data_IF_640367701850
#
_entry.id   IF_640367701850
#
_cell.length_a   1.000
_cell.length_b   1.000
_cell.length_c   1.000
_cell.angle_alpha   90.00
_cell.angle_beta   90.00
_cell.angle_gamma   90.00
#
_symmetry.space_group_name_H-M   'P 1'
#
loop_
_entity.id
_entity.type
_entity.pdbx_description
1 polymer ?
#
# COMPACT_ATOMS: atom_id res chain seq x y z
N UNK A 1 18.54 -7.47 11.25
CA UNK A 1 18.43 -8.15 10.24
C UNK A 1 18.09 -9.58 11.07
N UNK A 2 16.96 -9.81 9.58
CA UNK A 2 16.10 -11.25 9.16
C UNK A 2 16.93 -11.70 8.83
N UNK A 3 18.07 -12.09 8.21
CA UNK A 3 18.79 -12.47 6.79
C UNK A 3 19.30 -11.83 5.90
N UNK A 4 20.33 -12.62 5.27
CA UNK A 4 20.93 -11.77 4.24
C UNK A 4 20.43 -12.04 2.88
N UNK A 5 20.68 -11.05 1.95
CA UNK A 5 20.44 -11.19 0.31
C UNK A 5 19.95 -12.59 -0.18
N UNK A 6 21.69 -13.62 0.28
CA UNK A 6 21.60 -14.90 -0.25
C UNK A 6 20.21 -15.64 0.29
N UNK A 7 20.07 -15.59 1.71
CA UNK A 7 18.91 -16.45 2.53
C UNK A 7 17.80 -16.15 1.80
N UNK A 8 17.42 -14.34 1.20
CA UNK A 8 15.64 -14.21 0.64
C UNK A 8 16.17 -15.01 -0.88
N UNK A 9 17.06 -14.83 -1.82
CA UNK A 9 16.87 -15.56 -2.93
C UNK A 9 16.55 -16.80 -2.32
N UNK A 10 17.35 -17.71 -1.57
CA UNK A 10 16.78 -19.13 -1.06
C UNK A 10 15.79 -19.54 -0.95
N UNK A 11 15.03 -18.37 -0.30
CA UNK A 11 13.52 -18.54 0.29
C UNK A 11 12.73 -18.33 -0.95
N UNK A 12 12.71 -17.13 -1.64
CA UNK A 12 12.14 -17.01 -2.66
C UNK A 12 12.05 -18.33 -3.95
N UNK A 13 13.18 -19.01 -4.11
CA UNK A 13 13.74 -20.03 -4.71
C UNK A 13 12.78 -21.32 -4.28
N UNK A 14 12.63 -21.71 -3.13
CA UNK A 14 11.89 -22.90 -2.14
C UNK A 14 10.25 -22.26 -2.50
N UNK A 15 10.15 -21.62 -2.67
CA UNK A 15 8.73 -21.04 -2.72
C UNK A 15 7.91 -21.47 -4.28
N UNK A 16 9.31 -20.61 -5.03
CA UNK A 16 8.50 -20.97 -6.50
C UNK A 16 9.13 -22.66 -6.60
N UNK A 17 9.75 -23.23 -6.38
CA UNK A 17 9.47 -24.67 -6.31
C UNK A 17 8.83 -25.39 -5.82
N UNK A 18 7.73 -24.90 -5.39
CA UNK A 18 6.38 -25.06 -4.87
C UNK A 18 5.48 -24.44 -5.51
N UNK A 19 5.41 -24.04 -6.51
CA UNK A 19 4.52 -23.36 -6.51
C UNK A 19 3.72 -22.13 -6.39
N UNK A 20 4.79 -21.44 -5.55
CA UNK A 20 4.12 -20.39 -4.47
C UNK A 20 4.62 -19.13 -5.28
N UNK A 21 3.82 -17.95 -5.70
CA UNK A 21 3.89 -16.90 -5.99
C UNK A 21 4.63 -15.97 -4.59
N UNK A 22 5.74 -15.05 -4.80
CA UNK A 22 5.73 -14.43 -3.71
C UNK A 22 5.72 -12.86 -4.06
N UNK A 23 5.07 -11.98 -3.03
CA UNK A 23 5.11 -11.08 -3.00
C UNK A 23 5.64 -9.80 -2.39
N UNK A 24 6.79 -8.99 -2.49
CA UNK A 24 6.89 -7.97 -2.14
C UNK A 24 6.12 -6.43 -1.52
N UNK A 25 5.98 -6.50 -0.18
CA UNK A 25 5.59 -5.27 0.46
C UNK A 25 5.96 -4.21 0.11
N UNK A 26 5.84 -2.90 -0.50
CA UNK A 26 6.36 -1.67 -1.00
C UNK A 26 6.16 -0.63 0.13
N UNK A 27 6.45 -0.22 0.47
CA UNK A 27 6.56 1.25 1.19
C UNK A 27 7.32 2.33 0.32
N UNK A 28 6.43 3.16 -0.41
CA UNK A 28 6.68 3.97 -0.83
C UNK A 28 6.15 5.41 -1.09
N UNK A 29 5.09 5.21 -0.37
CA UNK A 29 4.66 6.96 -0.11
C UNK A 29 5.34 7.88 0.36
N UNK A 30 6.73 7.25 1.70
CA UNK A 30 7.17 7.55 2.55
C UNK A 30 8.61 6.80 2.55
N UNK A 31 9.31 7.99 3.00
CA UNK A 31 11.07 7.13 4.17
C UNK A 31 11.06 7.99 4.89
N UNK A 32 11.98 6.81 5.43
CA UNK A 32 12.65 7.43 6.57
C UNK A 32 14.27 7.90 6.36
N UNK A 33 14.81 9.21 6.92
CA UNK A 33 16.57 9.85 6.51
C UNK A 33 17.11 9.05 7.27
N UNK A 34 18.62 8.38 7.07
CA UNK A 34 19.26 7.85 7.68
C UNK A 34 19.62 8.28 9.20
N UNK A 35 20.08 9.39 9.02
CA UNK A 35 20.51 10.36 10.58
C UNK A 35 20.09 11.49 10.89
N UNK A 36 18.72 11.84 9.76
CA UNK A 36 17.95 13.15 9.73
C UNK A 36 17.31 12.85 9.06
N UNK A 37 15.85 13.95 9.03
CA UNK A 37 14.64 14.11 8.06
C UNK A 37 15.09 14.31 6.67
N UNK A 38 15.55 14.37 6.35
CA UNK A 38 15.95 14.55 4.76
C UNK A 38 17.27 13.92 4.26
N UNK A 39 18.16 13.14 4.81
CA UNK A 39 19.26 12.69 4.29
C UNK A 39 19.34 11.22 3.72
N UNK A 40 18.57 10.93 3.03
CA UNK A 40 18.32 9.66 2.31
C UNK A 40 19.69 8.95 1.69
N UNK A 41 19.80 7.73 2.06
CA UNK A 41 20.97 7.12 1.36
C UNK A 41 20.67 6.97 0.29
N UNK A 42 21.84 7.04 -0.63
CA UNK A 42 22.26 6.66 -1.83
C UNK A 42 21.38 4.97 -2.43
N UNK A 43 20.42 4.99 -3.08
CA UNK A 43 19.92 3.77 -3.70
C UNK A 43 20.74 3.14 -4.84
N UNK A 44 21.71 2.14 -4.61
CA UNK A 44 22.19 1.23 -5.75
C UNK A 44 21.12 0.18 -6.09
N UNK A 45 20.91 0.00 -7.33
CA UNK A 45 19.88 -0.83 -7.96
C UNK A 45 20.63 -1.16 -8.96
N UNK A 46 21.91 -1.24 -8.84
CA UNK A 46 23.00 -2.24 -9.73
C UNK A 46 22.61 -1.90 -11.39
N UNK A 47 21.96 -2.38 -12.21
CA UNK A 47 22.04 -2.52 -13.37
C UNK A 47 20.72 -1.68 -14.03
N UNK A 48 20.07 -1.63 -12.83
CA UNK A 48 18.79 -0.72 -12.78
C UNK A 48 18.96 0.78 -12.59
N UNK A 49 20.14 0.94 -12.22
CA UNK A 49 20.12 2.05 -12.35
C UNK A 49 20.73 2.90 -10.45
N UNK A 50 20.85 4.08 -10.09
CA UNK A 50 21.13 4.40 -8.80
C UNK A 50 20.83 6.16 -8.92
N UNK A 51 20.45 6.40 -7.65
CA UNK A 51 19.21 7.02 -7.55
C UNK A 51 19.77 8.27 -6.02
N UNK A 52 19.43 9.46 -6.00
CA UNK A 52 19.65 10.06 -4.75
C UNK A 52 18.70 10.53 -4.42
N UNK A 53 17.79 10.51 -3.42
CA UNK A 53 16.68 11.51 -2.97
C UNK A 53 17.01 12.11 -1.93
N UNK A 54 16.41 13.35 -2.42
CA UNK A 54 16.89 14.63 -1.56
C UNK A 54 15.83 15.59 -1.21
N UNK A 55 15.59 16.45 -0.77
CA UNK A 55 14.35 17.26 -0.26
C UNK A 55 14.23 18.14 -1.27
N UNK A 56 14.73 17.91 -2.48
CA UNK A 56 13.64 18.89 -3.53
C UNK A 56 12.49 16.87 -4.17
N UNK A 57 12.50 16.13 -3.67
CA UNK A 57 11.64 15.18 -3.68
C UNK A 57 11.04 14.82 -2.37
N UNK A 58 10.42 15.63 -1.91
CA UNK A 58 9.93 15.45 -0.69
C UNK A 58 8.75 16.33 -0.78
N UNK A 59 7.52 15.88 -0.53
CA UNK A 59 6.03 16.14 -0.44
C UNK A 59 6.17 17.70 0.12
N UNK A 60 5.69 19.35 -0.62
CA UNK A 60 5.71 20.25 0.07
C UNK A 60 4.74 20.38 1.21
N UNK A 61 3.74 19.51 1.43
CA UNK A 61 2.89 19.65 2.75
C UNK A 61 3.38 18.71 3.86
N UNK A 62 4.19 17.76 3.59
CA UNK A 62 5.43 16.87 4.62
C UNK A 62 6.01 18.25 6.02
N UNK A 63 5.63 17.08 6.89
CA UNK A 63 5.79 17.69 8.28
C UNK A 63 7.28 18.28 8.63
N UNK A 64 7.95 17.85 7.61
CA UNK A 64 9.97 18.56 7.48
C UNK A 64 9.29 19.97 7.68
N UNK A 65 8.32 20.54 6.46
CA UNK A 65 8.07 21.85 6.21
C UNK A 65 7.51 22.43 7.22
N UNK A 66 6.77 21.41 8.51
CA UNK A 66 5.88 21.87 9.61
C UNK A 66 6.29 22.26 10.82
N UNK A 67 7.29 20.86 11.24
CA UNK A 67 7.67 20.44 12.48
C UNK A 67 8.99 20.84 12.74
N UNK A 68 9.13 22.39 13.80
CA UNK A 68 10.38 22.66 14.07
C UNK A 68 11.19 21.80 14.82
N UNK A 69 11.11 20.82 15.08
CA UNK A 69 12.12 19.74 15.35
C UNK A 69 12.86 18.83 14.23
N UNK A 70 12.52 18.85 13.46
CA UNK A 70 12.80 19.05 11.95
C UNK A 70 14.53 19.63 11.76
N UNK A 71 14.63 20.57 12.95
CA UNK A 71 16.06 21.42 13.11
C UNK A 71 16.71 21.92 12.07
N UNK A 72 17.43 21.38 11.76
CA UNK A 72 18.49 22.09 9.87
C UNK A 72 17.57 21.95 8.98
N UNK A 73 16.19 20.83 8.73
CA UNK A 73 15.58 20.39 7.76
C UNK A 73 14.74 20.99 8.23
N UNK A 74 14.24 21.96 8.70
CA UNK A 74 13.09 22.76 8.87
C UNK A 74 12.53 23.28 7.59
N UNK A 75 11.27 23.29 6.97
CA UNK A 75 10.87 23.94 5.67
C UNK A 75 12.15 23.62 4.40
N UNK A 76 12.32 22.67 3.96
CA UNK A 76 13.41 22.23 3.09
C UNK A 76 12.99 21.64 2.12
N UNK A 77 11.75 20.71 2.22
CA UNK A 77 11.17 20.28 1.40
C UNK A 77 10.61 21.09 0.28
N UNK A 78 11.04 20.67 -1.44
CA UNK A 78 10.67 21.77 -2.40
C UNK A 78 9.91 20.77 -3.27
N UNK A 79 9.23 19.42 -3.34
CA UNK A 79 8.09 18.69 -3.99
C UNK A 79 6.87 19.73 -4.35
N UNK A 80 5.89 19.17 -4.67
CA UNK A 80 4.50 19.46 -4.82
C UNK A 80 3.88 19.27 -3.83
N UNK A 81 2.59 19.37 -2.69
CA UNK A 81 1.99 18.58 -2.20
C UNK A 81 1.69 17.36 -2.58
N UNK A 82 1.42 16.35 -1.82
CA UNK A 82 0.74 14.99 -1.71
C UNK A 82 -0.37 15.16 -3.11
N UNK A 83 0.00 14.31 -3.42
CA UNK A 83 -1.95 13.36 -4.17
C UNK A 83 -2.81 12.93 -4.14
N UNK A 84 -2.47 12.78 -2.35
CA UNK A 84 -3.17 11.99 -2.06
C UNK A 84 -3.29 12.39 -0.45
N UNK A 85 -3.62 11.59 0.62
CA UNK A 85 -3.44 11.36 2.15
C UNK A 85 -2.05 11.89 2.75
N UNK A 86 -1.79 13.18 3.33
CA UNK A 86 -0.50 13.35 4.23
C UNK A 86 -0.16 12.67 5.42
N UNK A 87 1.25 11.47 5.41
CA UNK A 87 1.25 11.20 6.52
C UNK A 87 2.54 11.53 7.33
N UNK A 88 2.11 11.39 8.94
CA UNK A 88 2.80 12.50 9.14
C UNK A 88 4.17 11.09 10.08
N UNK A 89 4.64 10.42 9.56
CA UNK A 89 5.68 9.09 10.16
C UNK A 89 6.99 8.95 9.70
N UNK A 90 7.24 9.40 8.28
CA UNK A 90 8.41 9.89 7.72
C UNK A 90 8.25 10.92 6.36
N UNK A 91 9.20 10.86 5.28
CA UNK A 91 8.99 12.23 4.32
C UNK A 91 8.14 11.65 3.31
N UNK A 92 6.83 12.33 3.27
CA UNK A 92 6.11 11.83 1.89
C UNK A 92 7.16 11.95 0.78
N UNK A 93 7.09 10.75 -0.23
CA UNK A 93 7.55 11.42 -1.98
C UNK A 93 6.77 11.50 -2.70
N UNK A 94 7.05 12.75 -3.57
CA UNK A 94 6.95 13.71 -4.52
C UNK A 94 6.65 12.35 -5.54
N UNK A 95 5.37 11.96 -5.68
CA UNK A 95 5.12 11.19 -6.80
C UNK A 95 4.91 11.29 -8.22
N UNK A 96 4.58 13.09 -8.25
CA UNK A 96 5.06 13.84 -9.88
C UNK A 96 5.75 13.65 -10.30
N UNK A 97 7.16 14.10 -9.67
CA UNK A 97 8.72 13.97 -9.91
C UNK A 97 8.64 12.71 -10.58
N UNK A 98 9.47 13.16 -12.14
CA UNK A 98 9.45 11.82 -12.58
C UNK A 98 10.90 11.23 -11.82
N UNK A 99 11.91 11.70 -11.50
CA UNK A 99 13.16 11.38 -10.62
C UNK A 99 12.64 10.12 -9.98
N UNK A 100 11.73 10.96 -8.97
CA UNK A 100 11.16 9.81 -7.82
C UNK A 100 10.54 8.62 -8.68
N UNK A 101 10.33 8.85 -9.31
CA UNK A 101 9.01 7.61 -10.28
C UNK A 101 10.00 6.25 -10.87
N UNK A 102 11.48 7.20 -11.91
CA UNK A 102 12.36 6.56 -11.99
C UNK A 102 12.79 5.65 -11.25
N UNK A 103 13.17 6.43 -9.94
CA UNK A 103 13.71 5.50 -8.42
C UNK A 103 12.82 3.93 -8.02
N UNK A 104 11.70 4.50 -8.13
CA UNK A 104 10.36 3.54 -7.89
C UNK A 104 10.74 2.56 -8.73
N UNK A 105 10.39 2.61 -10.21
CA UNK A 105 10.42 2.13 -11.25
C UNK A 105 11.91 0.51 -11.21
N UNK A 106 12.95 1.52 -10.87
CA UNK A 106 14.18 1.10 -10.44
C UNK A 106 14.41 -0.16 -9.69
N UNK A 107 14.02 0.64 -8.16
CA UNK A 107 13.41 -0.76 -7.27
C UNK A 107 12.63 -1.76 -7.28
N UNK A 108 11.76 -1.57 -7.93
CA UNK A 108 10.84 -2.53 -8.29
C UNK A 108 11.13 -3.74 -8.82
N UNK A 109 12.25 -2.89 -10.51
CA UNK A 109 12.74 -3.93 -11.23
C UNK A 109 14.04 -4.68 -10.71
N UNK A 110 14.69 -3.75 -9.64
CA UNK A 110 15.12 -4.86 -8.77
C UNK A 110 15.12 -6.05 -8.24
N UNK A 111 14.24 -5.08 -6.96
CA UNK A 111 13.42 -6.85 -6.61
C UNK A 111 12.56 -7.81 -7.43
N UNK A 112 12.67 -7.69 -8.86
CA UNK A 112 12.15 -8.86 -9.45
C UNK A 112 13.23 -9.82 -10.04
N UNK A 113 14.35 -8.55 -10.16
CA UNK A 113 15.25 -9.26 -11.64
C UNK A 113 16.75 -10.03 -10.17
N UNK A 114 16.64 -9.20 -9.38
CA UNK A 114 17.91 -10.01 -8.28
C UNK A 114 17.22 -10.83 -7.13
N UNK A 115 16.03 -10.92 -6.73
CA UNK A 115 15.64 -11.77 -5.80
C UNK A 115 14.21 -12.89 -6.49
N UNK A 116 13.53 -12.41 -7.53
CA UNK A 116 12.36 -13.30 -8.26
C UNK A 116 11.26 -12.78 -7.75
N UNK A 117 10.78 -11.84 -7.14
CA UNK A 117 9.58 -11.21 -6.47
C UNK A 117 8.47 -11.29 -7.84
N UNK A 118 7.27 -11.94 -7.82
CA UNK A 118 6.39 -12.01 -8.78
C UNK A 118 5.64 -10.63 -8.75
N UNK A 119 5.48 -10.30 -7.70
CA UNK A 119 3.97 -8.96 -7.66
C UNK A 119 4.39 -8.00 -6.51
N UNK A 120 3.65 -6.95 -6.43
CA UNK A 120 3.40 -6.54 -5.28
C UNK A 120 2.43 -5.72 -3.95
N UNK A 121 2.50 -5.94 -2.93
CA UNK A 121 1.69 -5.07 -2.40
C UNK A 121 2.22 -4.05 -1.95
N UNK A 122 1.14 -2.55 -2.08
CA UNK A 122 1.55 -1.06 -1.96
C UNK A 122 1.04 -0.83 -0.61
N UNK A 123 1.93 -0.25 -0.35
CA UNK A 123 1.85 -0.23 1.72
C UNK A 123 1.17 1.11 1.43
N UNK A 124 0.24 1.88 2.37
CA UNK A 124 0.08 3.29 2.34
C UNK A 124 -0.93 4.00 1.10
N UNK A 125 -1.12 3.52 0.29
CA UNK A 125 -1.76 3.72 -0.90
C UNK A 125 -2.53 5.01 -1.25
N UNK A 126 -3.08 5.48 -0.35
CA UNK A 126 -4.02 6.82 -0.01
C UNK A 126 -2.84 8.04 0.12
N UNK A 127 -1.92 8.07 0.43
CA UNK A 127 -0.84 9.33 0.09
C UNK A 127 -0.43 9.54 -1.35
N UNK A 128 -0.84 9.11 -2.03
CA UNK A 128 -0.49 9.56 -3.57
C UNK A 128 -1.57 8.77 -4.37
N UNK A 129 -1.76 9.52 -5.65
CA UNK A 129 -2.67 8.94 -6.55
C UNK A 129 -2.69 7.53 -7.17
N UNK A 130 -3.33 6.82 -7.56
CA UNK A 130 -3.55 5.62 -7.82
C UNK A 130 -3.29 5.45 -9.42
N UNK A 131 -2.70 6.43 -9.96
CA UNK A 131 -2.48 6.73 -11.54
C UNK A 131 -1.01 6.27 -11.21
N UNK A 132 -0.39 6.68 -9.86
CA UNK A 132 1.40 6.28 -10.17
C UNK A 132 1.74 4.90 -9.85
N UNK A 133 0.85 3.86 -9.01
CA UNK A 133 0.68 2.60 -9.25
C UNK A 133 0.27 1.95 -10.77
N UNK A 134 -0.40 2.70 -11.09
CA UNK A 134 -0.52 2.06 -12.92
C UNK A 134 0.26 2.10 -13.63
N UNK A 135 1.49 3.53 -13.10
CA UNK A 135 2.82 3.52 -13.93
C UNK A 135 3.73 2.78 -13.24
N UNK A 136 3.85 2.38 -12.48
CA UNK A 136 4.88 1.34 -11.75
C UNK A 136 4.41 -0.18 -12.27
N UNK A 137 3.11 -0.36 -12.60
CA UNK A 137 2.79 -2.10 -12.98
C UNK A 137 3.18 -1.98 -14.61
N UNK A 138 2.48 -1.04 -14.97
CA UNK A 138 2.77 -0.69 -16.28
C UNK A 138 4.71 -0.97 -16.68
N UNK A 139 5.39 -0.72 -15.79
CA UNK A 139 6.87 -0.62 -15.79
C UNK A 139 7.37 -2.16 -15.61
N UNK A 140 6.61 -2.53 -14.39
CA UNK A 140 6.95 -3.50 -13.92
C UNK A 140 6.11 -5.31 -14.13
N UNK A 141 5.11 -4.97 -14.80
CA UNK A 141 4.34 -6.06 -15.09
C UNK A 141 3.95 -7.25 -14.60
N UNK A 142 3.57 -6.97 -12.86
CA UNK A 142 3.35 -8.03 -11.81
C UNK A 142 2.60 -8.55 -11.73
N UNK A 143 2.79 -9.87 -11.56
CA UNK A 143 1.87 -11.36 -11.48
C UNK A 143 0.92 -10.69 -10.81
N UNK A 144 1.26 -10.40 -9.47
CA UNK A 144 -0.50 -9.61 -8.31
C UNK A 144 0.06 -8.28 -8.48
N UNK A 145 -0.68 -7.11 -8.34
CA UNK A 145 -0.65 -6.17 -7.49
C UNK A 145 -1.82 -6.05 -6.68
N UNK A 146 -1.56 -5.48 -5.67
CA UNK A 146 -2.80 -5.30 -4.50
C UNK A 146 -2.77 -3.94 -3.51
N UNK A 147 -3.14 -2.65 -4.02
CA UNK A 147 -3.19 -1.85 -2.72
C UNK A 147 -3.43 -1.39 -1.72
N UNK A 148 -3.06 -1.49 -0.63
CA UNK A 148 -4.05 -0.77 0.96
C UNK A 148 -4.32 0.23 0.77
N UNK A 149 -5.36 0.36 0.05
CA UNK A 149 -6.20 1.44 0.36
C UNK A 149 -7.24 1.44 1.23
N UNK A 150 -7.02 2.16 2.48
CA UNK A 150 -7.41 1.75 3.79
C UNK A 150 -8.85 2.59 3.77
N UNK A 151 -9.96 1.99 3.20
CA UNK A 151 -10.98 3.10 3.17
C UNK A 151 -12.50 1.84 3.43
N UNK A 152 -13.47 1.92 4.55
CA UNK A 152 -14.09 1.55 4.20
C UNK A 152 -15.53 1.51 3.60
N UNK A 153 -15.07 2.53 2.71
CA UNK A 153 -16.40 2.67 1.59
C UNK A 153 -16.34 2.33 0.58
N UNK A 154 -17.35 1.77 -0.35
CA UNK A 154 -17.03 1.47 -1.71
C UNK A 154 -16.72 2.15 -2.76
N UNK A 155 -17.19 3.33 -2.57
CA UNK A 155 -16.54 4.93 -4.21
C UNK A 155 -15.11 4.69 -3.80
N UNK A 156 -14.66 5.17 -2.59
CA UNK A 156 -13.35 5.24 -2.45
C UNK A 156 -12.49 4.46 -3.12
N UNK A 157 -12.89 2.97 -2.83
CA UNK A 157 -11.65 2.09 -2.89
C UNK A 157 -11.84 1.69 -4.67
N UNK A 158 -13.08 2.03 -5.19
CA UNK A 158 -13.56 1.90 -6.22
C UNK A 158 -13.07 2.78 -7.40
N UNK A 159 -12.96 3.77 -7.16
CA UNK A 159 -12.39 5.14 -7.79
C UNK A 159 -10.82 5.33 -7.61
N UNK A 160 -9.98 4.40 -6.45
CA UNK A 160 -8.54 4.05 -6.11
C UNK A 160 -8.05 3.27 -7.58
N UNK A 161 -9.53 1.58 -7.58
CA UNK A 161 -8.32 0.92 -8.30
C UNK A 161 -8.64 1.55 -10.29
N UNK A 162 -9.97 2.40 -10.41
CA UNK A 162 -9.85 3.24 -11.71
C UNK A 162 -8.87 3.75 -12.25
N UNK A 163 -8.36 4.60 -11.17
CA UNK A 163 -7.17 5.68 -11.03
C UNK A 163 -5.78 4.34 -11.64
N UNK A 164 -5.77 3.50 -10.96
CA UNK A 164 -4.60 2.79 -11.48
C UNK A 164 -4.76 2.16 -12.71
N UNK A 165 -5.89 2.74 -13.22
CA UNK A 165 -6.04 1.97 -15.08
C UNK A 165 -6.13 0.52 -15.00
N UNK A 166 -7.12 0.11 -13.51
CA UNK A 166 -7.09 -1.17 -13.23
C UNK A 166 -6.20 -2.26 -13.57
N UNK A 167 -4.97 -1.90 -13.30
CA UNK A 167 -3.58 -2.65 -13.04
C UNK A 167 -3.50 -2.95 -11.45
N UNK A 168 -4.75 -2.88 -10.52
CA UNK A 168 -3.97 -3.28 -9.10
C UNK A 168 -5.05 -3.95 -8.48
N UNK A 169 -5.55 -4.51 -7.73
CA UNK A 169 -6.44 -5.30 -7.40
C UNK A 169 -6.09 -4.54 -5.86
N UNK A 170 -7.49 -4.36 -5.38
CA UNK A 170 -7.03 -3.62 -3.74
C UNK A 170 -7.77 -4.71 -2.93
N UNK A 171 -7.13 -3.95 -1.50
CA UNK A 171 -7.99 -5.07 -0.25
C UNK A 171 -9.43 -4.51 0.28
N UNK A 172 -10.20 -5.68 0.36
CA UNK A 172 -11.62 -5.18 0.41
C UNK A 172 -12.26 -4.94 1.94
N UNK A 173 -11.90 -3.79 2.28
CA UNK A 173 -12.00 -3.05 3.82
C UNK A 173 -13.36 -2.75 3.58
N UNK A 174 -13.97 -2.55 2.70
CA UNK A 174 -15.43 -2.28 2.49
C UNK A 174 -16.47 -3.59 2.79
N UNK A 175 -15.95 -4.75 2.15
CA UNK A 175 -16.33 -6.37 3.07
C UNK A 175 -15.63 -6.35 4.66
N UNK A 176 -14.97 -6.38 4.71
CA UNK A 176 -13.85 -5.99 6.15
C UNK A 176 -14.87 -5.57 7.33
N UNK A 177 -15.28 -4.42 7.04
CA UNK A 177 -15.52 -3.53 8.07
C UNK A 177 -17.29 -3.69 8.13
N UNK A 178 -18.01 -3.92 7.01
CA UNK A 178 -19.16 -3.40 6.73
C UNK A 178 -19.93 -5.00 7.13
N UNK A 179 -19.37 -6.15 6.02
CA UNK A 179 -20.19 -7.12 5.71
C UNK A 179 -19.55 -8.24 6.80
N UNK A 180 -18.01 -8.12 7.42
CA UNK A 180 -17.81 -9.11 8.13
C UNK A 180 -17.84 -8.84 9.83
N UNK A 181 -17.24 -7.70 10.14
CA UNK A 181 -17.03 -6.87 11.03
C UNK A 181 -18.51 -6.48 11.92
N UNK A 182 -19.09 -5.48 11.31
CA UNK A 182 -20.03 -5.12 12.05
C UNK A 182 -21.80 -6.02 11.04
N UNK A 183 -21.85 -6.64 10.04
CA UNK A 183 -22.83 -7.69 10.15
C UNK A 183 -22.53 -8.79 10.52
N UNK A 184 -21.56 -9.55 10.53
CA UNK A 184 -21.51 -10.67 11.07
C UNK A 184 -20.67 -11.29 12.91
N UNK A 185 -20.13 -10.39 12.83
CA UNK A 185 -18.97 -10.31 13.66
C UNK A 185 -18.89 -9.25 14.95
N UNK A 186 -19.97 -8.49 15.44
CA UNK A 186 -20.03 -7.56 16.40
C UNK A 186 -20.89 -8.21 17.45
N UNK A 187 -19.79 -9.12 18.05
CA UNK A 187 -20.98 -9.41 19.16
C UNK A 187 -22.60 -9.51 19.38
N UNK A 188 -23.08 -9.03 20.27
CA UNK A 188 -24.62 -8.83 20.76
C UNK A 188 -25.01 -7.79 19.84
N UNK A 189 -24.25 -6.94 18.88
CA UNK A 189 -24.69 -6.36 17.69
C UNK A 189 -24.54 -6.33 16.86
N UNK A 190 -24.31 -7.89 16.12
CA UNK A 190 -24.11 -8.03 14.98
C UNK A 190 -25.53 -7.88 14.32
N UNK A 191 -25.40 -6.67 13.40
CA UNK A 191 -26.79 -7.04 11.84
C UNK A 191 -26.77 -7.03 10.70
N UNK A 192 -27.10 -8.27 10.64
CA UNK A 192 -27.06 -8.70 8.58
C UNK A 192 -26.93 -7.74 7.80
N UNK A 193 -28.16 -6.72 8.36
CA UNK A 193 -28.41 -5.41 7.47
C UNK A 193 -27.30 -4.41 6.78
N UNK A 194 -26.19 -4.73 7.68
CA UNK A 194 -25.02 -3.94 7.58
C UNK A 194 -23.97 -4.28 6.14
N UNK A 195 -24.70 -5.69 5.66
CA UNK A 195 -23.51 -6.20 4.10
C UNK A 195 -23.79 -5.52 3.50
N UNK A 196 -25.55 -5.16 3.57
CA UNK A 196 -25.72 -3.60 2.22
C UNK A 196 -25.76 -2.38 2.94
N UNK A 197 -25.21 -1.82 2.37
CA UNK A 197 -25.08 -0.37 2.39
C UNK A 197 -26.45 0.24 2.07
N UNK A 198 -26.91 0.91 3.40
CA UNK A 198 -28.32 0.75 3.37
C UNK A 198 -28.40 2.55 2.94
N UNK A 199 -27.76 3.47 2.82
CA UNK A 199 -28.21 4.43 1.33
C UNK A 199 -27.96 4.27 0.02
N UNK A 200 -27.48 3.06 -0.01
CA UNK A 200 -27.42 2.75 -2.10
C UNK A 200 -27.90 1.66 -2.35
N UNK A 201 -28.75 0.89 -1.30
CA UNK A 201 -28.71 -0.56 -1.12
C UNK A 201 -27.68 -1.08 -2.25
N UNK A 202 -26.66 -1.33 -1.83
CA UNK A 202 -25.66 -2.02 -2.96
C UNK A 202 -24.64 -3.09 -1.54
N UNK A 203 -24.76 -4.12 -1.71
CA UNK A 203 -23.51 -4.87 -1.03
C UNK A 203 -22.12 -4.56 -0.85
N UNK A 204 -22.08 -4.35 0.39
CA UNK A 204 -21.10 -2.87 0.74
C UNK A 204 -19.82 -3.12 0.22
N UNK A 205 -19.18 -4.66 0.33
CA UNK A 205 -17.80 -4.78 -0.56
C UNK A 205 -18.04 -5.08 -1.95
N UNK A 206 -16.74 -4.79 -1.55
CA UNK A 206 -16.46 -5.30 -4.00
C UNK A 206 -16.28 -6.36 -4.56
N UNK A 207 -16.56 -6.91 -3.40
CA UNK A 207 -16.30 -8.63 -4.24
C UNK A 207 -17.84 -9.07 -4.86
N UNK A 208 -18.95 -8.16 -3.81
CA UNK A 208 -20.42 -8.35 -4.12
C UNK A 208 -20.43 -7.74 -6.07
N UNK A 209 -19.58 -6.72 -6.12
CA UNK A 209 -20.11 -5.94 -7.44
C UNK A 209 -19.17 -6.48 -8.78
N UNK A 210 -20.34 -7.31 -9.57
CA UNK A 210 -19.43 -7.75 -11.08
C UNK A 210 -18.32 -6.80 -11.61
N UNK A 211 -18.64 -5.61 -11.40
CA UNK A 211 -17.07 -4.52 -12.22
C UNK A 211 -15.74 -4.61 -11.25
N UNK A 212 -15.93 -5.10 -10.22
CA UNK A 212 -14.79 -4.73 -8.98
C UNK A 212 -14.33 -6.40 -9.02
N UNK A 213 -15.31 -7.26 -8.61
CA UNK A 213 -15.17 -8.52 -7.97
C UNK A 213 -13.74 -9.23 -8.08
N UNK A 214 -13.52 -9.25 -9.65
CA UNK A 214 -11.97 -9.40 -9.72
C UNK A 214 -10.85 -8.50 -9.36
N UNK A 215 -11.18 -7.62 -8.80
CA UNK A 215 -10.01 -6.65 -8.29
C UNK A 215 -10.16 -6.93 -6.14
N UNK A 216 -10.96 -7.36 -5.87
CA UNK A 216 -11.04 -7.48 -4.75
C UNK A 216 -10.40 -8.13 -3.95
N UNK A 217 -9.33 -8.21 -3.02
CA UNK A 217 -9.06 -9.10 -2.24
C UNK A 217 -9.46 -9.40 -0.92
N UNK A 218 -10.57 -10.53 -0.55
CA UNK A 218 -11.29 -10.23 0.50
C UNK A 218 -10.23 -11.06 1.57
N UNK A 219 -10.37 -10.30 2.70
CA UNK A 219 -9.53 -10.39 4.05
C UNK A 219 -9.94 -10.88 5.38
N UNK A 220 -9.85 -11.14 6.65
CA UNK A 220 -10.77 -11.33 7.68
C UNK A 220 -10.22 -10.24 8.85
N UNK A 221 -8.53 -10.60 8.89
CA UNK A 221 -7.67 -10.01 9.34
C UNK A 221 -6.34 -9.42 8.55
N UNK A 222 -5.47 -8.84 9.33
CA UNK A 222 -4.17 -8.49 9.15
C UNK A 222 -3.60 -7.65 10.06
N UNK A 223 -2.35 -7.55 9.90
CA UNK A 223 -1.28 -6.98 10.95
C UNK A 223 -1.28 -5.83 11.54
N UNK A 224 -2.07 -4.88 10.96
CA UNK A 224 -2.82 -3.85 11.61
C UNK A 224 -4.12 -3.73 12.28
N UNK A 225 -5.01 -4.35 11.77
CA UNK A 225 -6.36 -4.27 12.40
C UNK A 225 -6.75 -5.39 13.49
N UNK A 226 -5.50 -6.34 13.68
CA UNK A 226 -5.68 -7.37 15.12
C UNK A 226 -5.71 -6.38 16.28
N UNK A 227 -5.23 -4.84 15.86
CA UNK A 227 -4.74 -3.94 17.42
C UNK A 227 -6.14 -3.41 17.96
N UNK A 228 -7.25 -3.64 16.74
CA UNK A 228 -8.03 -2.54 16.76
C UNK A 228 -8.66 -3.46 18.37
N UNK A 229 -9.57 -2.59 19.25
CA UNK A 229 -9.89 -3.00 20.48
C UNK A 229 -10.70 -3.65 20.58
N UNK A 230 -11.65 -4.89 19.69
CA UNK A 230 -12.47 -5.53 19.45
C UNK A 230 -12.66 -6.58 18.82
N UNK A 231 -11.09 -7.13 18.57
CA UNK A 231 -10.54 -7.78 17.50
C UNK A 231 -11.21 -9.56 17.54
N UNK A 232 -10.63 -9.88 18.43
CA UNK A 232 -10.21 -11.17 18.46
C UNK A 232 -12.21 -12.04 18.52
N UNK A 233 -12.24 -11.65 19.43
CA UNK A 233 -13.65 -11.92 18.78
C UNK A 233 -14.24 -11.97 17.62
N UNK A 234 -14.25 -10.51 17.37
CA UNK A 234 -15.34 -10.26 16.19
C UNK A 234 -14.52 -11.05 14.55
N UNK A 235 -13.16 -10.81 14.84
CA UNK A 235 -12.50 -11.71 13.51
C UNK A 235 -12.80 -13.06 13.25
N UNK A 236 -12.38 -13.72 14.99
CA UNK A 236 -12.75 -15.22 14.58
C UNK A 236 -14.11 -15.55 14.25
N UNK A 237 -15.20 -14.95 14.89
CA UNK A 237 -16.56 -15.26 14.30
C UNK A 237 -16.75 -14.72 12.70
N UNK A 238 -15.92 -13.71 12.40
CA UNK A 238 -15.96 -13.39 10.97
C UNK A 238 -15.28 -14.53 9.89
N UNK A 239 -14.48 -15.66 10.23
CA UNK A 239 -13.67 -16.33 9.77
C UNK A 239 -14.14 -17.61 9.67
N UNK A 240 -15.52 -17.87 10.45
CA UNK A 240 -16.29 -19.06 10.61
C UNK A 240 -17.69 -18.53 9.80
N UNK A 241 -17.75 -17.38 9.32
CA UNK A 241 -18.97 -17.25 8.89
C UNK A 241 -19.05 -17.07 7.23
#
# INVERSE_FOLDING_TARGET
>A
CWGTASDLRTLISAMHAKGVKVIADIVINHRAGDTGWGNFTKDDFGTYGTYQLTTDHICANDEINTDKSAGAWYGTAKGVNDTGENWNGARDLDHTSPYVQQDVEAYLKWLHGEFGYDGWRYDYCKGYDGKYVGIYNAATHPYLSVGEYWDGGYDPVAAWIEATGRQSMAFDFPSKYAALNNGLAKNNYANMSWIEDKTTWRPAGMIHHHNYNRYAITFVDNHDTYRDGNKYTGNIQAAYA
#
